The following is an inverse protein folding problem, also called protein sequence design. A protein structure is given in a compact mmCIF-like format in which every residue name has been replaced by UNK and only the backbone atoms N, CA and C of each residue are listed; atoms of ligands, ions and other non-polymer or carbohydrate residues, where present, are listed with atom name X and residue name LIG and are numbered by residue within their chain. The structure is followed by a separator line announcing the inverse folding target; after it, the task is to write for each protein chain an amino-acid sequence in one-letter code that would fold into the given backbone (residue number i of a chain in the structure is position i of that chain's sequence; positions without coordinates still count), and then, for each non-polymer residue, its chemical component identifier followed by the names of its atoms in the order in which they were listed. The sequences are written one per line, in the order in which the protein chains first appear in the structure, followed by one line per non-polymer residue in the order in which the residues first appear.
data_IF_020648040738
#
_entry.id   IF_020648040738
#
_cell.length_a   1.000
_cell.length_b   1.000
_cell.length_c   1.000
_cell.angle_alpha   90.00
_cell.angle_beta   90.00
_cell.angle_gamma   90.00
#
_symmetry.space_group_name_H-M   'P 1'
#
loop_
_entity.id
_entity.type
_entity.pdbx_description
1 polymer ?
#
# COMPACT_ATOMS: atom_id res chain seq x y z
N UNK A 1 -25.66 -2.20 -13.58
CA UNK A 1 -26.49 -3.41 -12.66
C UNK A 1 -26.12 -2.78 -11.05
N UNK A 2 -26.85 -3.03 -10.19
CA UNK A 2 -27.22 -2.23 -9.00
C UNK A 2 -26.06 -3.14 -8.04
N UNK A 3 -25.19 -2.38 -6.87
CA UNK A 3 -24.59 -2.93 -6.49
C UNK A 3 -25.68 -3.30 -5.27
N UNK A 4 -25.84 -3.97 -4.33
CA UNK A 4 -26.18 -4.28 -3.16
C UNK A 4 -25.90 -3.25 -2.24
N UNK A 5 -27.01 -2.79 -1.40
CA UNK A 5 -26.96 -1.43 -0.60
C UNK A 5 -25.82 -2.01 0.45
N UNK A 6 -26.03 -3.23 0.93
CA UNK A 6 -24.72 -3.69 2.14
C UNK A 6 -23.81 -3.50 1.49
N UNK A 7 -23.41 -3.73 0.37
CA UNK A 7 -21.71 -3.94 -0.45
C UNK A 7 -21.32 -2.33 -0.60
N UNK A 8 -22.39 -1.77 -0.67
CA UNK A 8 -21.71 0.32 -0.72
C UNK A 8 -21.86 0.64 0.85
N UNK A 9 -22.26 0.49 1.74
CA UNK A 9 -21.74 0.50 2.76
C UNK A 9 -20.65 0.14 3.19
N UNK A 10 -20.35 -1.12 2.78
CA UNK A 10 -18.61 -1.76 3.46
C UNK A 10 -17.77 -0.76 2.79
N UNK A 11 -17.47 -1.06 1.15
CA UNK A 11 -17.05 0.02 0.38
C UNK A 11 -16.71 1.39 0.77
N UNK A 12 -17.95 2.36 1.38
CA UNK A 12 -17.41 3.67 1.69
C UNK A 12 -16.85 3.46 3.60
N UNK A 13 -16.49 2.37 4.17
CA UNK A 13 -15.88 2.71 5.19
C UNK A 13 -14.61 1.80 5.03
N UNK A 14 -14.19 1.02 3.98
CA UNK A 14 -12.79 0.62 3.76
C UNK A 14 -11.96 2.09 2.91
N UNK A 15 -12.42 2.77 2.52
CA UNK A 15 -12.13 3.70 1.73
C UNK A 15 -12.12 5.08 3.20
N UNK A 16 -13.32 4.94 3.98
CA UNK A 16 -12.49 5.95 5.27
C UNK A 16 -11.36 5.55 6.24
N UNK A 17 -11.14 4.07 5.97
CA UNK A 17 -10.10 3.31 6.83
C UNK A 17 -8.78 3.62 6.06
N UNK A 18 -9.25 3.37 4.53
CA UNK A 18 -7.53 3.58 3.54
C UNK A 18 -7.43 5.18 3.96
N UNK A 19 -8.23 6.26 3.75
CA UNK A 19 -7.72 7.55 3.55
C UNK A 19 -7.13 8.31 4.86
N UNK A 20 -7.38 7.41 5.86
CA UNK A 20 -6.75 7.41 7.60
C UNK A 20 -5.24 7.07 7.34
N UNK A 21 -5.08 6.00 6.56
CA UNK A 21 -3.38 5.18 6.36
C UNK A 21 -2.62 6.23 6.17
N UNK A 22 -1.46 5.99 7.54
CA UNK A 22 -0.08 7.15 6.91
C UNK A 22 0.34 6.49 5.46
N UNK A 23 1.26 7.73 5.18
CA UNK A 23 1.88 7.14 4.14
C UNK A 23 3.31 7.57 4.51
N UNK A 24 3.90 6.12 3.82
CA UNK A 24 5.77 5.61 4.15
C UNK A 24 6.40 6.79 3.21
N UNK A 25 6.98 7.78 4.09
CA UNK A 25 8.26 8.44 3.65
C UNK A 25 9.45 8.01 2.36
N UNK A 26 9.61 7.26 3.06
CA UNK A 26 11.31 6.23 2.64
C UNK A 26 10.80 5.44 1.51
N UNK A 27 9.41 5.12 0.87
CA UNK A 27 8.91 4.46 -0.36
C UNK A 27 8.42 5.08 -1.42
N UNK A 28 8.63 4.51 -2.53
CA UNK A 28 7.76 4.76 -3.53
C UNK A 28 6.61 5.32 -3.56
N UNK A 29 5.55 5.86 -4.25
CA UNK A 29 3.86 5.94 -4.13
C UNK A 29 3.68 4.39 -4.68
N UNK A 30 4.49 3.80 -5.60
CA UNK A 30 4.26 2.50 -5.95
C UNK A 30 4.26 1.28 -5.01
N UNK A 31 4.91 1.77 -4.02
CA UNK A 31 5.27 0.54 -2.94
C UNK A 31 4.46 0.90 -1.45
N UNK A 32 3.87 2.85 -1.66
CA UNK A 32 3.18 2.56 -0.55
C UNK A 32 2.56 1.99 -0.04
N UNK A 33 2.09 1.34 1.24
CA UNK A 33 0.62 0.31 1.31
C UNK A 33 -0.33 1.66 1.72
N UNK A 34 -0.32 2.40 1.74
CA UNK A 34 -1.90 3.62 1.58
C UNK A 34 -2.08 3.14 0.13
N UNK A 35 -1.61 3.72 -0.85
CA UNK A 35 -1.97 3.94 -2.13
C UNK A 35 -2.24 2.54 -2.20
N UNK A 36 -1.43 1.23 -2.03
CA UNK A 36 -2.12 0.20 -2.37
C UNK A 36 -2.50 -0.74 -1.48
N UNK A 37 -3.44 -0.20 -0.51
CA UNK A 37 -4.88 -0.35 0.59
C UNK A 37 -6.08 0.03 -0.83
N UNK A 38 -5.38 1.31 -0.68
CA UNK A 38 -6.86 2.19 -2.08
C UNK A 38 -7.35 1.56 -3.28
N UNK A 39 -5.52 1.50 -3.74
CA UNK A 39 -6.34 0.35 -5.48
C UNK A 39 -6.67 -0.85 -5.04
N UNK A 40 -6.61 -1.29 -4.02
CA UNK A 40 -6.53 -2.72 -3.74
C UNK A 40 -8.31 -2.91 -3.77
N UNK A 41 -9.13 -2.01 -2.76
CA UNK A 41 -10.38 -1.99 -1.92
C UNK A 41 -11.04 -1.13 -3.19
N UNK A 42 -10.25 -0.55 -4.48
CA UNK A 42 -11.44 -0.27 -5.37
C UNK A 42 -11.57 -1.88 -6.29
N UNK A 43 -10.14 -2.23 -6.48
CA UNK A 43 -10.32 -3.38 -7.43
C UNK A 43 -11.01 -4.49 -6.85
N UNK A 44 -11.00 -4.98 -5.45
CA UNK A 44 -12.17 -6.40 -4.66
C UNK A 44 -13.65 -5.63 -4.98
N UNK A 45 -13.72 -4.24 -4.93
CA UNK A 45 -15.49 -4.14 -4.99
C UNK A 45 -15.83 -3.87 -6.51
N UNK A 46 -15.23 -3.69 -7.58
CA UNK A 46 -15.10 -3.47 -8.76
C UNK A 46 -15.36 -5.02 -9.68
N UNK A 47 -14.56 -5.72 -9.25
CA UNK A 47 -14.86 -7.28 -9.58
C UNK A 47 -16.06 -8.04 -9.81
N UNK A 48 -16.54 -8.89 -10.90
CA UNK A 48 -17.74 -9.78 -10.68
C UNK A 48 -17.00 -11.02 -10.18
N UNK A 49 -17.48 -11.73 -9.49
CA UNK A 49 -18.70 -11.83 -8.71
C UNK A 49 -18.12 -10.96 -7.41
N UNK A 50 -19.05 -10.06 -6.59
CA UNK A 50 -19.31 -9.47 -5.12
C UNK A 50 -18.08 -10.11 -4.32
N UNK A 51 -17.29 -9.69 -3.56
CA UNK A 51 -16.23 -9.49 -2.82
C UNK A 51 -17.34 -10.97 -1.88
N UNK A 52 -16.11 -11.68 -1.28
CA UNK A 52 -16.08 -12.79 -0.31
C UNK A 52 -17.80 -12.08 0.93
N UNK A 53 -18.51 -13.53 1.17
CA UNK A 53 -19.67 -12.93 2.62
C UNK A 53 -19.28 -11.55 3.22
N UNK A 54 -20.02 -11.46 3.46
CA UNK A 54 -20.34 -9.79 4.07
C UNK A 54 -19.79 -9.75 5.54
N UNK A 55 -19.94 -10.96 5.97
CA UNK A 55 -19.17 -11.45 7.32
C UNK A 55 -17.58 -11.11 7.41
N UNK A 56 -17.43 -11.95 6.19
CA UNK A 56 -15.89 -11.91 6.02
C UNK A 56 -15.07 -9.91 5.80
N UNK A 57 -15.62 -9.86 5.08
CA UNK A 57 -15.71 -8.38 4.65
C UNK A 57 -15.63 -7.49 6.03
N UNK A 58 -16.89 -7.71 6.98
CA UNK A 58 -16.65 -6.89 8.27
C UNK A 58 -16.02 -7.31 9.30
N UNK A 59 -14.91 -8.62 9.38
CA UNK A 59 -13.87 -9.34 10.15
C UNK A 59 -12.86 -8.77 9.19
N UNK A 60 -12.28 -8.51 8.61
CA UNK A 60 -11.20 -7.71 7.65
C UNK A 60 -11.18 -6.21 7.56
N UNK A 61 -12.62 -5.81 8.06
CA UNK A 61 -12.51 -4.13 8.15
C UNK A 61 -12.42 -3.56 9.75
N UNK A 62 -12.75 -4.61 10.62
CA UNK A 62 -12.63 -4.63 12.10
C UNK A 62 -10.64 -4.92 12.04
N UNK A 63 -10.40 -5.94 11.76
CA UNK A 63 -8.70 -6.17 11.34
C UNK A 63 -7.91 -4.54 11.35
N UNK A 64 -8.21 -4.63 9.65
CA UNK A 64 -7.44 -3.05 9.69
C UNK A 64 -7.91 -1.82 10.67
N UNK A 65 -8.94 -1.62 10.84
CA UNK A 65 -9.18 -0.57 12.13
C UNK A 65 -8.01 -0.89 13.03
N UNK A 66 -8.06 -2.34 13.71
CA UNK A 66 -7.46 -2.63 14.82
C UNK A 66 -6.16 -2.67 14.66
N UNK A 67 -5.38 -3.09 13.44
CA UNK A 67 -4.06 -2.34 12.79
C UNK A 67 -3.57 -1.19 13.08
N UNK A 68 -4.84 -0.47 12.43
CA UNK A 68 -4.74 1.27 12.07
C UNK A 68 -4.46 2.16 13.41
N UNK A 69 -4.93 1.58 14.27
CA UNK A 69 -5.16 1.97 15.86
C UNK A 69 -3.92 1.67 16.55
N UNK A 70 -3.11 0.66 16.26
CA UNK A 70 -1.81 -0.03 16.80
C UNK A 70 -2.45 -1.01 18.39
N UNK A 71 -3.62 -1.40 18.36
CA UNK A 71 -4.56 -2.27 19.18
C UNK A 71 -3.46 -3.23 19.99
N UNK A 72 -2.82 -3.95 19.51
CA UNK A 72 -2.13 -5.06 19.47
C UNK A 72 -0.68 -4.86 20.47
N UNK A 73 -0.12 -3.74 20.09
CA UNK A 73 0.70 -2.98 20.38
C UNK A 73 0.55 -2.34 21.87
N UNK A 74 -0.84 -1.77 21.85
CA UNK A 74 -1.12 -1.34 23.32
C UNK A 74 -1.64 -2.35 23.95
N UNK A 75 -1.93 -3.20 23.82
CA UNK A 75 -2.36 -4.57 24.60
C UNK A 75 -1.38 -4.93 24.93
N UNK A 76 -0.22 -5.14 24.00
CA UNK A 76 1.13 -6.34 24.28
C UNK A 76 2.63 -5.44 24.17
N UNK A 77 2.56 -4.63 24.92
CA UNK A 77 4.01 -3.79 24.60
C UNK A 77 5.33 -4.76 24.80
N UNK A 78 5.99 -4.80 23.79
CA UNK A 78 6.80 -5.55 23.60
C UNK A 78 8.19 -4.48 23.47
N UNK A 79 8.77 -5.19 24.56
CA UNK A 79 9.96 -4.44 24.98
C UNK A 79 11.11 -4.83 23.57
N UNK A 80 11.31 -6.01 23.54
CA UNK A 80 12.42 -6.12 21.93
C UNK A 80 12.43 -5.12 21.28
N UNK A 81 13.32 -4.34 21.35
CA UNK A 81 13.50 -3.42 19.89
C UNK A 81 14.22 -3.56 19.21
N UNK A 82 14.54 -4.44 18.91
CA UNK A 82 15.31 -5.37 17.60
C UNK A 82 14.88 -6.06 17.01
N UNK A 83 14.94 -6.36 15.41
CA UNK A 83 14.23 -7.83 14.48
C UNK A 83 14.95 -8.66 15.22
N UNK A 84 14.31 -9.79 13.79
CA UNK A 84 14.94 -11.16 14.46
C UNK A 84 16.58 -11.41 14.62
N UNK A 85 17.21 -10.17 13.34
CA UNK A 85 18.51 -10.22 13.15
C UNK A 85 19.12 -9.06 14.41
N UNK A 86 18.32 -8.31 15.40
CA UNK A 86 19.05 -7.64 16.49
C UNK A 86 19.05 -6.23 15.72
N UNK A 87 18.48 -6.34 15.09
CA UNK A 87 18.43 -4.86 14.28
C UNK A 87 16.99 -3.89 14.48
N UNK A 88 17.85 -2.43 14.41
CA UNK A 88 16.62 -1.52 15.26
C UNK A 88 16.00 -0.92 14.13
N UNK A 89 14.49 -0.80 14.11
CA UNK A 89 13.61 -0.63 13.59
C UNK A 89 13.96 0.19 12.10
N UNK A 90 14.83 1.60 12.76
CA UNK A 90 15.14 2.49 11.99
C UNK A 90 16.21 1.76 11.17
N UNK A 91 17.31 1.21 11.53
CA UNK A 91 18.24 0.09 10.22
C UNK A 91 17.50 -0.16 9.45
N UNK A 92 16.28 -1.28 9.66
CA UNK A 92 15.57 -1.82 8.87
C UNK A 92 14.64 -1.41 7.76
N UNK A 93 14.13 -0.03 7.91
CA UNK A 93 13.11 0.73 7.32
C UNK A 93 14.08 1.93 6.39
N UNK A 94 15.55 1.96 6.43
CA UNK A 94 16.40 2.57 6.01
C UNK A 94 16.96 1.28 5.16
N UNK A 95 17.25 -0.27 5.47
CA UNK A 95 17.35 -1.03 4.64
C UNK A 95 17.08 -1.38 3.66
N UNK A 96 15.49 -1.23 4.03
CA UNK A 96 14.14 -1.06 3.13
C UNK A 96 13.40 0.05 1.78
N UNK A 97 14.19 1.59 2.05
CA UNK A 97 14.15 2.56 1.39
C UNK A 97 14.01 2.26 0.12
N UNK A 98 13.70 3.05 -0.56
CA UNK A 98 13.80 3.47 -1.99
C UNK A 98 15.45 4.08 -2.16
N UNK A 99 16.17 5.18 -1.30
CA UNK A 99 17.43 5.17 -1.78
C UNK A 99 18.07 4.54 -1.52
N UNK A 100 18.13 3.11 -0.53
CA UNK A 100 18.86 2.18 -0.51
C UNK A 100 19.00 0.91 -1.38
N UNK A 101 17.74 0.74 -2.26
CA UNK A 101 17.45 0.22 -3.24
C UNK A 101 18.04 0.43 -4.77
N UNK A 102 18.13 1.74 -4.50
CA UNK A 102 18.55 1.83 -5.98
C UNK A 102 20.16 2.30 -5.37
N UNK A 103 21.01 2.44 -4.28
CA UNK A 103 22.17 2.14 -4.29
C UNK A 103 22.65 0.36 -4.54
N UNK A 104 22.07 -0.20 -3.94
CA UNK A 104 21.84 -2.12 -4.33
C UNK A 104 21.51 -2.48 -5.51
N UNK A 105 21.58 -1.39 -6.92
CA UNK A 105 21.25 -1.66 -8.04
C UNK A 105 19.92 -2.23 -8.55
N UNK A 106 19.07 -2.27 -7.64
CA UNK A 106 17.85 -2.77 -7.43
C UNK A 106 16.53 -2.19 -8.24
N UNK A 107 17.07 -0.69 -9.09
CA UNK A 107 16.02 0.08 -9.88
C UNK A 107 15.02 -1.12 -10.25
N UNK A 108 13.60 -0.31 -10.81
CA UNK A 108 12.91 -0.93 -11.74
C UNK A 108 13.59 -0.64 -13.06
N UNK A 109 13.69 -1.70 -13.81
CA UNK A 109 14.46 -1.82 -14.99
C UNK A 109 13.31 -0.87 -15.92
N UNK A 110 13.90 -0.32 -16.59
CA UNK A 110 13.29 0.83 -17.33
C UNK A 110 13.23 0.10 -18.76
N UNK A 111 11.49 -0.43 -18.82
CA UNK A 111 10.96 -1.36 -20.06
C UNK A 111 11.83 -0.56 -21.51
N UNK A 112 13.03 -1.62 -22.15
CA UNK A 112 13.89 -1.77 -23.43
C UNK A 112 12.68 0.02 -24.05
N UNK A 113 11.54 -0.93 -24.42
CA UNK A 113 10.58 0.24 -25.45
C UNK A 113 10.34 1.47 -24.94
N UNK A 114 10.62 1.66 -23.12
CA UNK A 114 10.48 3.31 -23.27
C UNK A 114 11.51 3.98 -23.22
N UNK A 115 13.20 3.33 -23.36
CA UNK A 115 14.18 3.84 -23.93
C UNK A 115 13.74 4.17 -25.93
N UNK A 116 13.78 3.28 -26.33
CA UNK A 116 13.35 3.62 -27.61
C UNK A 116 12.44 4.47 -27.78
N UNK A 117 11.48 4.53 -27.33
CA UNK A 117 10.32 5.49 -27.25
C UNK A 117 10.85 6.95 -27.41
N UNK A 118 11.70 7.15 -26.23
CA UNK A 118 12.50 8.50 -25.84
C UNK A 118 13.43 9.06 -27.31
N UNK A 119 14.18 7.89 -27.13
CA UNK A 119 15.02 8.11 -28.40
C UNK A 119 14.67 8.61 -30.17
N UNK A 120 13.44 7.92 -29.76
CA UNK A 120 11.92 8.78 -31.37
C UNK A 120 11.21 9.62 -31.33
N UNK A 121 11.15 9.84 -30.27
CA UNK A 121 10.38 11.32 -30.06
C UNK A 121 11.12 12.55 -29.45
N UNK A 122 11.59 13.81 -30.00
CA UNK A 122 12.36 14.47 -29.78
C UNK A 122 11.39 15.69 -29.01
N UNK A 123 12.30 15.63 -27.56
CA UNK A 123 11.77 16.61 -26.94
C UNK A 123 11.47 17.80 -27.35
N UNK A 124 10.11 18.26 -27.58
CA UNK A 124 9.71 19.81 -28.01
C UNK A 124 10.12 21.00 -26.76
N UNK A 125 11.53 21.44 -27.27
CA UNK A 125 12.10 22.79 -26.54
C UNK A 125 10.61 23.18 -26.68
N UNK A 126 9.91 23.95 -25.01
CA UNK A 126 9.21 24.74 -25.05
C UNK A 126 10.09 26.13 -24.87
N UNK A 127 9.52 27.12 -25.98
CA UNK A 127 10.15 28.59 -25.55
C UNK A 127 9.46 29.45 -24.90
#
# INVERSE_FOLDING_TARGET
MSVPSASRHLYKQYVRIAAKWPKDANKAPERDFANFLSKEVERQFKQAPPPSSTAICEKRLQALDQLLNNEIKKKYPNEYTSGVFGMRLEDLQMASSEENRKQMGLKPKESIFKKMFRAVVPEKKKA
#
